data_IF_206725708389
#
_entry.id   IF_206725708389
#
_cell.length_a   1.000
_cell.length_b   1.000
_cell.length_c   1.000
_cell.angle_alpha   90.00
_cell.angle_beta   90.00
_cell.angle_gamma   90.00
#
_symmetry.space_group_name_H-M   'P 1'
#
loop_
_entity.id
_entity.type
_entity.pdbx_description
1 polymer ?
#
# COMPACT_ATOMS: atom_id res chain seq x y z
N UNK A 1 16.62 13.65 -12.37
CA UNK A 1 15.33 13.18 -11.55
C UNK A 1 15.34 12.08 -12.19
N UNK A 2 16.03 11.01 -12.50
CA UNK A 2 16.28 9.50 -12.67
C UNK A 2 16.58 8.44 -11.38
N UNK A 3 17.07 9.02 -10.25
CA UNK A 3 17.81 7.81 -9.59
C UNK A 3 16.21 7.78 -8.70
N UNK A 4 15.42 8.00 -8.43
CA UNK A 4 14.33 8.00 -7.52
C UNK A 4 13.37 6.96 -7.90
N UNK A 5 13.02 7.15 -9.42
CA UNK A 5 12.20 6.30 -9.95
C UNK A 5 12.95 4.53 -9.93
N UNK A 6 14.10 4.59 -10.36
CA UNK A 6 15.23 3.44 -10.27
C UNK A 6 14.74 2.68 -8.49
N UNK A 7 15.57 3.13 -7.74
CA UNK A 7 15.45 2.69 -6.38
C UNK A 7 13.88 2.59 -5.69
N UNK A 8 12.84 3.40 -6.29
CA UNK A 8 11.37 2.90 -6.21
C UNK A 8 11.03 1.54 -6.57
N UNK A 9 11.56 1.25 -8.25
CA UNK A 9 11.29 -0.04 -8.04
C UNK A 9 11.62 -1.08 -7.97
N UNK A 10 13.06 -0.98 -7.48
CA UNK A 10 13.77 -2.06 -6.68
C UNK A 10 13.28 -1.85 -5.20
N UNK A 11 12.90 -1.35 -4.55
CA UNK A 11 12.25 -1.44 -3.40
C UNK A 11 11.35 -2.20 -3.41
N UNK A 12 9.57 -1.76 -4.50
CA UNK A 12 8.66 -2.38 -4.80
C UNK A 12 8.88 -3.39 -4.90
N UNK A 13 10.18 -4.02 -5.89
CA UNK A 13 10.14 -5.61 -6.37
C UNK A 13 10.81 -6.40 -4.86
N UNK A 14 11.28 -6.02 -3.98
CA UNK A 14 12.00 -6.28 -2.80
C UNK A 14 11.18 -6.54 -1.95
N UNK A 15 9.71 -5.69 -1.71
CA UNK A 15 8.38 -6.01 -0.57
C UNK A 15 7.89 -7.10 -1.34
N UNK A 16 7.20 -6.89 -2.72
CA UNK A 16 6.61 -8.25 -3.48
C UNK A 16 7.18 -9.00 -2.88
N UNK A 17 8.46 -9.78 -3.16
CA UNK A 17 9.54 -10.78 -2.71
C UNK A 17 8.91 -11.29 -1.35
N UNK A 18 9.26 -10.66 -0.56
CA UNK A 18 9.27 -10.50 1.34
C UNK A 18 7.73 -11.18 1.62
N UNK A 19 6.60 -10.13 0.47
CA UNK A 19 5.07 -10.82 1.29
C UNK A 19 5.00 -12.23 0.30
N UNK A 20 5.43 -12.40 -0.93
CA UNK A 20 5.39 -13.60 -1.43
C UNK A 20 6.09 -15.19 -0.81
N UNK A 21 7.08 -14.49 0.37
CA UNK A 21 7.84 -15.37 1.02
C UNK A 21 6.78 -15.90 2.54
N UNK A 22 6.66 -14.29 3.03
CA UNK A 22 5.90 -14.55 3.95
C UNK A 22 4.71 -13.67 4.06
N UNK A 23 3.54 -14.45 3.33
CA UNK A 23 2.03 -13.70 3.32
C UNK A 23 1.79 -12.91 4.62
N UNK A 24 2.04 -13.26 5.93
CA UNK A 24 1.68 -12.72 7.33
C UNK A 24 2.69 -11.37 7.54
N UNK A 25 3.30 -11.00 6.80
CA UNK A 25 4.77 -9.77 6.97
C UNK A 25 3.74 -8.39 6.54
N UNK A 26 3.67 -7.85 7.60
CA UNK A 26 3.19 -6.44 7.63
C UNK A 26 3.76 -5.54 6.46
N UNK A 27 5.21 -5.93 5.33
CA UNK A 27 5.35 -5.43 4.54
C UNK A 27 4.35 -4.88 3.42
N UNK A 28 3.36 -5.47 3.55
CA UNK A 28 2.49 -4.50 2.46
C UNK A 28 1.95 -3.31 2.86
N UNK A 29 1.97 -2.91 4.17
CA UNK A 29 2.26 -1.33 4.31
C UNK A 29 3.04 -0.54 3.22
N UNK A 30 4.63 -0.94 3.67
CA UNK A 30 5.18 -0.30 2.94
C UNK A 30 5.47 -0.30 1.40
N UNK A 31 4.93 -1.54 1.04
CA UNK A 31 4.48 -1.67 -0.68
C UNK A 31 3.21 -0.57 -1.05
N UNK A 32 2.42 -0.81 -0.26
CA UNK A 32 1.25 0.18 -0.65
C UNK A 32 1.58 1.88 -0.50
N UNK A 33 2.06 2.04 0.39
CA UNK A 33 3.13 3.80 0.38
C UNK A 33 3.48 3.26 -0.85
N UNK A 34 4.78 2.67 -1.02
CA UNK A 34 5.28 3.25 -2.63
C UNK A 34 4.60 3.11 -3.80
N UNK A 35 2.99 2.56 -3.58
CA UNK A 35 2.90 2.43 -4.99
C UNK A 35 1.99 3.98 -4.75
N UNK A 36 1.33 4.32 -3.69
CA UNK A 36 0.30 5.54 -3.13
C UNK A 36 1.38 6.98 -3.79
N UNK A 37 3.20 7.03 -3.51
CA UNK A 37 3.72 7.77 -3.41
C UNK A 37 3.90 7.73 -5.00
N UNK A 38 3.93 6.88 -5.55
CA UNK A 38 4.01 6.83 -7.24
C UNK A 38 3.10 7.14 -8.09
N UNK A 39 2.01 7.38 -7.27
CA UNK A 39 0.50 7.91 -8.19
C UNK A 39 -0.38 6.52 -8.64
N UNK A 40 0.35 5.26 -8.10
CA UNK A 40 -0.23 3.97 -8.80
C UNK A 40 -1.33 3.80 -7.31
N UNK A 41 -2.33 4.43 -7.18
CA UNK A 41 -3.33 4.58 -6.05
C UNK A 41 -4.47 3.19 -6.12
N UNK A 42 -4.60 2.86 -7.07
CA UNK A 42 -5.55 1.01 -7.71
C UNK A 42 -4.37 0.12 -6.96
N UNK A 43 -2.84 -0.22 -7.54
CA UNK A 43 -2.04 -0.99 -6.61
C UNK A 43 -1.65 -1.21 -5.10
N UNK A 44 -2.19 0.34 -5.05
CA UNK A 44 -1.87 0.80 -3.41
C UNK A 44 -2.86 0.16 -2.69
N UNK A 45 -4.17 0.50 -2.98
CA UNK A 45 -5.53 -0.14 -2.34
C UNK A 45 -5.30 -1.65 -2.31
N UNK A 46 -5.52 -1.86 -4.01
CA UNK A 46 -5.37 -3.75 -3.40
C UNK A 46 -4.58 -4.04 -2.38
N UNK A 47 -2.92 -3.82 -2.45
CA UNK A 47 -2.44 -4.12 -1.47
C UNK A 47 -2.48 -3.99 -0.49
N UNK A 48 -2.71 -3.06 0.14
CA UNK A 48 -4.00 -2.34 1.56
C UNK A 48 -4.97 -3.66 2.02
N UNK A 49 -6.09 -3.81 0.76
CA UNK A 49 -7.35 -4.83 1.25
C UNK A 49 -6.93 -6.08 1.80
N UNK A 50 -5.48 -6.73 0.42
CA UNK A 50 -5.11 -7.97 1.28
C UNK A 50 -4.11 -8.46 2.15
N UNK A 51 -3.63 -6.85 2.65
CA UNK A 51 -2.78 -7.26 3.86
C UNK A 51 -4.09 -7.34 5.00
N UNK A 52 -5.12 -6.11 4.80
CA UNK A 52 -6.01 -5.97 5.87
C UNK A 52 -6.92 -7.07 6.13
N UNK A 53 -7.05 -7.99 4.81
CA UNK A 53 -8.03 -9.02 4.95
C UNK A 53 -6.74 -10.78 5.85
N UNK A 54 -5.58 -10.06 6.39
CA UNK A 54 -4.60 -10.83 7.32
C UNK A 54 -4.83 -10.25 8.46
N UNK A 55 -4.26 -8.92 8.43
CA UNK A 55 -4.23 -8.24 9.60
C UNK A 55 -5.20 -7.16 9.85
N UNK A 56 -6.73 -7.62 9.96
CA UNK A 56 -8.25 -6.60 10.25
C UNK A 56 -7.89 -5.31 11.68
N UNK A 57 -7.02 -6.03 12.35
CA UNK A 57 -6.56 -4.54 13.72
C UNK A 57 -5.45 -3.73 13.24
N UNK A 58 -5.15 -3.64 12.25
CA UNK A 58 -3.68 -3.16 11.81
C UNK A 58 -4.01 -1.92 11.06
N UNK A 59 -4.29 -0.90 12.02
CA UNK A 59 -4.64 0.54 12.37
C UNK A 59 -4.07 1.74 11.06
N UNK A 60 -2.35 1.50 11.64
CA UNK A 60 -1.58 2.06 10.52
C UNK A 60 -2.44 1.67 8.99
N UNK A 61 -2.34 0.37 8.62
CA UNK A 61 -2.83 0.40 7.40
C UNK A 61 -3.77 1.08 6.85
N UNK A 62 -5.30 0.77 8.13
CA UNK A 62 -6.55 1.43 7.88
C UNK A 62 -6.55 3.08 7.44
N UNK A 63 -5.30 3.73 8.04
CA UNK A 63 -5.28 4.92 8.19
C UNK A 63 -4.74 5.19 6.23
N UNK A 64 -3.67 4.14 6.16
CA UNK A 64 -2.68 4.66 4.92
C UNK A 64 -3.78 4.47 3.40
N UNK A 65 -4.73 3.53 3.97
CA UNK A 65 -5.87 2.74 2.82
C UNK A 65 -6.84 4.37 2.62
N UNK A 66 -7.13 4.73 3.92
CA UNK A 66 -7.85 5.70 3.88
C UNK A 66 -7.59 7.13 2.95
N UNK A 67 -6.50 7.34 3.59
CA UNK A 67 -5.54 8.07 2.87
C UNK A 67 -4.84 8.00 1.19
N UNK A 68 -4.86 6.81 0.91
CA UNK A 68 -4.66 5.88 -0.93
C UNK A 68 -6.12 6.77 -1.07
N UNK A 69 -7.02 6.27 -0.87
CA UNK A 69 -8.75 6.98 -1.16
C UNK A 69 -8.50 7.80 -1.50
N UNK A 70 -8.61 9.08 -0.49
CA UNK A 70 -8.62 10.47 -0.64
C UNK A 70 -7.86 11.19 -1.86
N UNK A 71 -6.47 10.12 -1.82
CA UNK A 71 -5.45 11.14 -2.72
C UNK A 71 -6.24 10.38 -4.47
N UNK A 72 -6.75 9.31 -4.58
CA UNK A 72 -7.45 8.40 -5.83
C UNK A 72 -8.62 9.22 -5.99
N UNK A 73 -9.49 10.01 -4.95
CA UNK A 73 -10.69 11.04 -5.43
C UNK A 73 -11.88 9.85 -5.39
N UNK A 74 -11.79 8.93 -4.47
CA UNK A 74 -12.60 7.95 -4.07
C UNK A 74 -12.86 8.09 -2.46
N UNK A 75 -13.62 9.67 -2.21
CA UNK A 75 -14.40 9.69 -0.87
C UNK A 75 -14.73 8.83 -0.20
N UNK A 76 -15.78 8.48 -0.64
CA UNK A 76 -16.85 7.25 -0.22
C UNK A 76 -16.41 6.04 0.24
N UNK A 77 -15.16 5.43 -0.23
CA UNK A 77 -14.51 4.32 0.27
C UNK A 77 -13.69 4.84 1.64
N UNK A 78 -12.50 6.33 1.17
CA UNK A 78 -11.79 7.17 2.42
C UNK A 78 -12.51 6.93 3.57
N UNK A 79 -13.78 7.70 3.62
CA UNK A 79 -14.96 7.56 4.84
C UNK A 79 -15.07 6.69 5.53
N UNK A 80 -15.11 4.80 4.79
CA UNK A 80 -15.37 4.27 5.46
C UNK A 80 -14.31 3.31 6.03
N UNK A 81 -12.96 3.52 5.72
CA UNK A 81 -11.61 3.53 6.36
C UNK A 81 -11.22 3.75 7.03
N UNK A 82 -12.02 4.82 7.84
CA UNK A 82 -11.61 5.61 8.95
C UNK A 82 -12.34 5.19 9.63
#
# INVERSE_FOLDING_TARGET
MAKAGSERQSTIESLKERIARDPLSRAFLQLAEEYRRDGRYKDAVEVCLEGLARHPTYHTARISLGRTYMEAGDLENARRAF
#
